data_IF_708188324407
#
_entry.id   IF_708188324407
#
_cell.length_a   1.000
_cell.length_b   1.000
_cell.length_c   1.000
_cell.angle_alpha   90.00
_cell.angle_beta   90.00
_cell.angle_gamma   90.00
#
_symmetry.space_group_name_H-M   'P 1'
#
loop_
_entity.id
_entity.type
_entity.pdbx_description
1 polymer ?
#
# COMPACT_ATOMS: atom_id res chain seq x y z
N UNK A 1 25.71 -14.01 -46.31
CA UNK A 1 24.91 -13.18 -45.00
C UNK A 1 26.23 -12.43 -44.70
N UNK A 2 25.73 -11.13 -44.69
CA UNK A 2 26.46 -10.22 -44.07
C UNK A 2 26.84 -9.88 -42.59
N UNK A 3 28.26 -9.74 -42.25
CA UNK A 3 28.22 -10.15 -40.90
C UNK A 3 29.36 -8.71 -40.23
N UNK A 4 29.32 -8.10 -39.57
CA UNK A 4 30.31 -7.13 -39.14
C UNK A 4 30.48 -8.04 -37.91
N UNK A 5 32.43 -7.82 -37.61
CA UNK A 5 32.57 -8.36 -36.85
C UNK A 5 34.12 -8.07 -35.97
N UNK A 6 34.17 -8.08 -34.96
CA UNK A 6 35.87 -7.54 -34.30
C UNK A 6 35.93 -9.07 -33.80
N UNK A 7 37.64 -9.15 -33.84
CA UNK A 7 38.14 -10.31 -33.34
C UNK A 7 38.93 -9.99 -32.20
N UNK A 8 39.75 -8.70 -31.97
CA UNK A 8 40.19 -8.84 -30.85
C UNK A 8 39.81 -7.61 -29.85
N UNK A 9 39.41 -6.65 -30.96
CA UNK A 9 38.91 -5.29 -29.90
C UNK A 9 37.55 -5.05 -30.01
N UNK A 10 37.30 -3.94 -29.36
CA UNK A 10 35.65 -3.62 -29.16
C UNK A 10 35.23 -2.99 -30.84
N UNK A 11 34.28 -3.48 -30.79
CA UNK A 11 33.51 -2.77 -32.41
C UNK A 11 32.75 -1.59 -32.11
N UNK A 12 33.25 0.21 -32.52
CA UNK A 12 32.93 0.94 -32.12
C UNK A 12 32.22 1.25 -33.53
N UNK A 13 30.74 1.81 -32.82
CA UNK A 13 29.79 2.64 -34.29
C UNK A 13 29.69 3.59 -33.66
N UNK A 14 29.97 4.67 -34.65
CA UNK A 14 29.92 6.40 -33.80
C UNK A 14 29.48 6.77 -35.37
N UNK A 15 28.36 7.36 -34.80
CA UNK A 15 27.39 8.61 -35.52
C UNK A 15 27.85 10.09 -35.52
N UNK A 16 28.65 10.22 -36.52
CA UNK A 16 29.43 11.84 -36.32
C UNK A 16 28.53 12.94 -36.91
N UNK A 17 28.45 13.81 -35.98
CA UNK A 17 27.88 15.28 -36.54
C UNK A 17 26.23 15.29 -35.63
N UNK A 18 25.93 16.90 -35.37
CA UNK A 18 24.54 17.10 -34.49
C UNK A 18 23.77 16.53 -34.82
N UNK A 19 23.01 16.01 -34.23
CA UNK A 19 21.52 14.99 -34.37
C UNK A 19 21.83 13.48 -35.21
N UNK A 20 23.02 13.31 -35.54
CA UNK A 20 23.22 12.06 -36.03
C UNK A 20 22.65 10.81 -34.67
N UNK A 21 21.76 9.81 -34.77
CA UNK A 21 21.74 8.09 -34.27
C UNK A 21 22.33 7.31 -34.67
N UNK A 22 22.53 6.37 -33.92
CA UNK A 22 23.02 5.08 -34.48
C UNK A 22 21.17 4.23 -34.46
N UNK A 23 20.91 4.04 -35.60
CA UNK A 23 19.86 3.28 -36.14
C UNK A 23 19.85 1.75 -36.35
N UNK A 24 19.28 0.95 -36.03
CA UNK A 24 18.83 -0.28 -36.04
C UNK A 24 17.88 -0.66 -37.15
N UNK A 25 17.86 -1.42 -38.14
CA UNK A 25 16.68 -1.16 -39.45
C UNK A 25 16.09 -2.62 -39.04
N UNK A 26 14.95 -2.88 -39.35
CA UNK A 26 14.63 -4.11 -39.74
C UNK A 26 13.84 -4.06 -41.31
N UNK A 27 13.67 -4.32 -41.94
CA UNK A 27 13.27 -4.71 -43.65
C UNK A 27 12.98 -2.64 -43.46
N UNK A 28 13.88 -2.37 -43.26
CA UNK A 28 13.77 -0.47 -43.60
C UNK A 28 12.73 0.09 -42.41
N UNK A 29 12.34 -0.71 -41.41
CA UNK A 29 11.90 0.14 -40.41
C UNK A 29 12.52 0.38 -39.34
N UNK A 30 12.98 1.11 -38.15
CA UNK A 30 13.54 1.90 -37.00
C UNK A 30 12.98 0.35 -36.36
N UNK A 31 13.90 -0.40 -35.55
CA UNK A 31 13.62 -1.53 -34.92
C UNK A 31 14.42 -0.68 -33.35
N UNK A 32 15.49 -0.06 -33.15
CA UNK A 32 16.71 0.32 -32.01
C UNK A 32 17.14 1.93 -32.50
N UNK A 33 16.77 2.21 -31.62
CA UNK A 33 17.38 3.76 -32.13
C UNK A 33 18.40 4.22 -30.65
N UNK A 34 20.08 4.37 -31.25
CA UNK A 34 20.80 5.21 -29.38
C UNK A 34 21.25 6.64 -30.12
N UNK A 35 20.20 7.76 -29.61
CA UNK A 35 20.69 8.81 -29.48
C UNK A 35 21.88 9.48 -29.31
N UNK A 36 22.20 10.58 -29.72
CA UNK A 36 23.47 11.30 -28.79
C UNK A 36 23.39 11.80 -27.49
N UNK A 37 22.35 11.63 -26.40
CA UNK A 37 21.81 11.64 -25.06
C UNK A 37 22.24 10.60 -24.59
N UNK A 38 22.74 9.36 -25.26
CA UNK A 38 22.76 8.29 -24.66
C UNK A 38 21.39 7.24 -24.73
N UNK A 39 20.20 7.81 -25.06
CA UNK A 39 19.01 7.39 -24.90
C UNK A 39 18.46 6.16 -25.97
N UNK A 40 18.63 4.96 -25.08
CA UNK A 40 18.41 3.54 -26.36
C UNK A 40 16.69 3.40 -26.22
N UNK A 41 16.38 3.89 -27.40
CA UNK A 41 14.63 3.37 -27.77
C UNK A 41 14.56 2.05 -28.51
N UNK A 42 14.04 1.05 -27.93
CA UNK A 42 13.32 -0.19 -28.43
C UNK A 42 12.07 -0.28 -28.81
N UNK A 43 11.22 -0.76 -29.74
CA UNK A 43 10.33 -1.18 -29.74
C UNK A 43 9.82 -2.23 -28.50
N UNK A 44 11.14 -2.94 -28.54
CA UNK A 44 10.65 -4.01 -26.98
C UNK A 44 12.37 -4.96 -26.62
N UNK A 45 12.48 -5.12 -25.21
CA UNK A 45 13.12 -5.67 -24.58
C UNK A 45 13.23 -6.75 -24.56
N UNK A 46 13.59 -8.23 -25.05
CA UNK A 46 13.42 -9.39 -24.80
C UNK A 46 14.77 -9.82 -23.66
N UNK A 47 14.22 -10.37 -22.34
CA UNK A 47 15.38 -10.39 -21.54
C UNK A 47 14.88 -10.41 -20.16
N UNK A 48 15.95 -10.58 -18.85
CA UNK A 48 16.08 -10.68 -18.02
C UNK A 48 16.39 -9.39 -17.42
N UNK A 49 15.30 -8.35 -17.29
CA UNK A 49 15.41 -7.58 -16.16
C UNK A 49 16.24 -6.97 -15.34
N UNK A 50 16.90 -8.20 -14.20
CA UNK A 50 17.66 -8.29 -13.36
C UNK A 50 18.54 -7.20 -12.84
N UNK A 51 19.29 -6.74 -14.02
CA UNK A 51 20.26 -5.74 -14.05
C UNK A 51 19.81 -4.69 -14.26
N UNK A 52 18.46 -4.42 -14.57
CA UNK A 52 17.97 -3.08 -14.83
C UNK A 52 17.90 -1.99 -13.15
N UNK A 53 18.88 -1.11 -12.98
CA UNK A 53 18.75 -0.28 -11.91
C UNK A 53 17.92 1.13 -12.39
N UNK A 54 17.70 1.78 -11.13
CA UNK A 54 17.26 3.33 -11.39
C UNK A 54 15.86 3.32 -12.00
N UNK A 55 14.88 2.08 -12.45
CA UNK A 55 13.12 2.44 -12.46
C UNK A 55 13.11 3.54 -11.17
N UNK A 56 12.27 4.16 -12.12
CA UNK A 56 10.88 5.10 -11.08
C UNK A 56 9.98 4.69 -11.43
N UNK A 57 9.09 5.57 -10.38
CA UNK A 57 7.36 4.80 -9.90
C UNK A 57 7.17 5.08 -11.26
N UNK A 58 7.31 5.80 -12.14
CA UNK A 58 6.57 6.62 -13.17
C UNK A 58 7.09 5.73 -14.86
N UNK A 59 7.83 4.66 -13.94
CA UNK A 59 8.25 3.76 -15.29
C UNK A 59 7.31 2.32 -15.58
N UNK A 60 7.00 2.08 -13.82
CA UNK A 60 5.79 0.85 -13.84
C UNK A 60 5.06 1.00 -14.21
N UNK A 61 3.98 0.15 -14.86
CA UNK A 61 2.82 -0.22 -14.77
C UNK A 61 1.63 -0.02 -14.17
N UNK A 62 0.61 0.71 -14.63
CA UNK A 62 -0.68 1.61 -13.97
C UNK A 62 -0.78 -0.28 -13.10
N UNK A 63 -1.50 -0.20 -11.84
CA UNK A 63 -1.52 -1.28 -11.03
C UNK A 63 -0.34 -1.69 -10.45
N UNK A 64 1.23 -1.18 -10.60
CA UNK A 64 1.80 -2.02 -10.01
C UNK A 64 2.38 -1.59 -8.34
N UNK A 65 2.73 -2.67 -7.57
CA UNK A 65 2.93 -1.67 -6.06
C UNK A 65 4.29 -1.26 -6.23
N UNK A 66 3.96 -0.23 -5.92
CA UNK A 66 5.41 0.72 -5.98
C UNK A 66 6.36 0.87 -4.46
N UNK A 67 5.41 1.07 -3.59
CA UNK A 67 5.76 0.63 -1.73
C UNK A 67 5.18 -0.02 -0.70
N UNK A 68 5.18 -0.42 -0.11
CA UNK A 68 4.67 -1.54 1.18
C UNK A 68 4.96 -0.30 2.48
N UNK A 69 3.71 -0.18 3.46
CA UNK A 69 4.12 0.07 4.48
C UNK A 69 3.41 -0.79 5.42
N UNK A 70 3.72 -1.05 6.48
CA UNK A 70 3.23 -2.03 7.88
C UNK A 70 3.33 -1.68 9.16
N UNK A 71 2.14 -1.52 10.24
CA UNK A 71 2.35 -1.80 11.16
C UNK A 71 1.39 -2.56 11.75
N UNK A 72 2.29 -2.92 13.46
CA UNK A 72 1.44 -3.90 14.25
C UNK A 72 1.74 -3.52 15.34
N UNK A 73 0.08 -4.30 15.81
CA UNK A 73 -0.03 -4.19 17.01
C UNK A 73 -0.17 -5.45 17.91
N UNK A 74 0.08 -5.44 18.77
CA UNK A 74 0.16 -6.84 19.58
C UNK A 74 -0.29 -6.29 21.12
N UNK A 75 0.08 -5.16 21.47
CA UNK A 75 -0.69 -4.67 23.22
C UNK A 75 -1.63 -4.82 23.03
N UNK A 76 -2.58 -5.26 24.19
CA UNK A 76 -3.88 -4.95 24.64
C UNK A 76 -4.34 -3.56 24.24
N UNK A 77 -5.61 -2.86 23.97
CA UNK A 77 -6.02 -1.90 24.27
C UNK A 77 -6.95 -1.92 25.12
N UNK A 78 -7.65 -1.36 25.69
CA UNK A 78 -8.90 -0.96 26.52
C UNK A 78 -10.01 0.21 26.41
N UNK A 79 -11.19 -0.09 26.30
CA UNK A 79 -11.62 1.36 26.73
C UNK A 79 -12.93 1.12 27.59
N UNK A 80 -13.26 2.03 27.89
CA UNK A 80 -15.20 1.77 28.75
C UNK A 80 -15.53 3.09 28.22
N UNK A 81 -14.96 3.93 27.03
CA UNK A 81 -15.60 5.16 26.57
C UNK A 81 -16.60 4.97 25.47
N UNK A 82 -17.78 5.38 25.19
CA UNK A 82 -18.37 5.77 23.81
C UNK A 82 -17.31 6.57 22.93
N UNK A 83 -16.42 7.63 23.17
CA UNK A 83 -15.89 8.51 22.75
C UNK A 83 -14.86 7.33 22.08
N UNK A 84 -14.30 7.57 20.73
CA UNK A 84 -13.51 7.24 19.73
C UNK A 84 -12.00 7.49 20.29
N UNK A 85 -11.18 6.43 20.88
CA UNK A 85 -9.51 6.66 21.22
C UNK A 85 -9.42 5.79 20.27
N UNK A 86 -7.65 6.56 19.82
CA UNK A 86 -6.84 5.40 19.20
C UNK A 86 -6.34 4.14 19.44
N UNK A 87 -6.49 3.53 18.62
CA UNK A 87 -5.42 1.95 19.52
C UNK A 87 -4.42 1.90 19.46
N UNK A 88 -3.55 2.87 18.87
CA UNK A 88 -2.14 2.65 18.15
C UNK A 88 -1.64 2.01 17.22
N UNK A 89 -2.44 1.56 16.19
CA UNK A 89 -2.57 0.92 15.19
C UNK A 89 -2.32 2.10 13.75
N UNK A 90 -1.34 2.66 13.35
CA UNK A 90 -1.26 3.59 12.47
C UNK A 90 -0.30 3.07 11.66
N UNK A 91 -0.47 3.65 10.53
CA UNK A 91 0.92 3.96 9.25
C UNK A 91 0.50 4.76 8.51
N UNK A 92 1.67 5.75 7.63
CA UNK A 92 1.36 6.85 7.11
C UNK A 92 2.60 6.76 5.99
N UNK A 93 2.08 7.41 4.70
CA UNK A 93 2.55 6.79 3.51
C UNK A 93 2.41 7.96 2.48
N UNK A 94 3.36 8.64 1.53
CA UNK A 94 3.88 9.57 1.05
C UNK A 94 3.57 8.76 -0.63
N UNK A 95 2.77 9.14 -1.45
CA UNK A 95 2.70 9.11 -2.78
C UNK A 95 3.32 9.80 -3.75
N UNK A 96 4.48 8.45 -4.31
CA UNK A 96 5.84 9.51 -5.61
C UNK A 96 4.64 10.34 -6.61
N UNK A 97 3.66 9.59 -7.08
CA UNK A 97 2.72 10.61 -7.97
C UNK A 97 1.39 11.22 -7.41
N UNK A 98 0.75 12.02 -7.56
CA UNK A 98 -0.80 12.37 -7.27
C UNK A 98 -1.80 11.77 -7.91
N UNK A 99 -1.30 10.73 -9.08
CA UNK A 99 -2.46 9.94 -10.02
C UNK A 99 -2.52 8.45 -9.05
N UNK A 100 -1.17 8.14 -7.97
CA UNK A 100 -1.68 6.89 -7.31
C UNK A 100 -2.45 6.95 -6.17
N UNK A 101 -2.64 5.68 -6.23
CA UNK A 101 -3.88 4.99 -5.07
C UNK A 101 -3.23 4.68 -4.27
N UNK A 102 -3.43 4.59 -2.38
CA UNK A 102 -3.28 3.86 -1.44
C UNK A 102 -4.19 2.59 -1.21
N UNK A 103 -3.88 1.53 -1.57
CA UNK A 103 -4.56 0.66 -0.95
C UNK A 103 -4.51 0.01 0.94
N UNK A 104 -5.35 0.55 1.11
CA UNK A 104 -5.07 0.16 3.08
C UNK A 104 -5.94 -1.11 3.48
N UNK A 105 -4.94 -2.08 4.03
CA UNK A 105 -5.56 -3.25 3.70
C UNK A 105 -5.52 -3.11 6.23
N UNK A 106 -6.37 -3.37 6.47
CA UNK A 106 -6.76 -3.45 7.83
C UNK A 106 -7.20 -4.54 8.59
N UNK A 107 -6.33 -5.46 9.39
CA UNK A 107 -7.09 -6.39 10.22
C UNK A 107 -6.52 -6.31 11.91
N UNK A 108 -7.88 -6.37 12.43
CA UNK A 108 -7.67 -6.11 13.77
C UNK A 108 -8.39 -7.45 14.72
N UNK A 109 -7.48 -7.80 15.50
CA UNK A 109 -7.52 -9.08 16.29
C UNK A 109 -8.06 -8.87 17.97
N UNK A 110 -8.37 -10.25 18.11
CA UNK A 110 -8.62 -9.90 19.39
C UNK A 110 -9.40 -8.88 20.01
N UNK A 111 -10.70 -9.34 19.51
CA UNK A 111 -11.71 -7.92 19.40
C UNK A 111 -12.49 -9.02 20.32
N UNK A 112 -12.69 -7.79 22.34
CA UNK A 112 -13.72 -8.36 23.15
C UNK A 112 -14.29 -7.44 23.42
N UNK A 113 -15.82 -8.33 24.46
CA UNK A 113 -16.63 -6.88 25.44
C UNK A 113 -16.30 -7.51 26.32
N UNK A 114 -16.32 -7.26 28.12
CA UNK A 114 -16.42 -7.31 28.91
C UNK A 114 -17.65 -6.78 29.98
N UNK A 115 -18.61 -7.55 30.35
CA UNK A 115 -19.29 -7.12 31.03
C UNK A 115 -20.47 -5.89 30.26
N UNK A 116 -21.85 -5.54 30.77
CA UNK A 116 -22.26 -4.68 30.09
C UNK A 116 -23.25 -5.41 28.75
N UNK A 117 -24.28 -4.26 28.20
CA UNK A 117 -24.64 -3.99 27.27
C UNK A 117 -24.12 -3.42 26.36
N UNK A 118 -22.88 -3.94 26.01
CA UNK A 118 -22.07 -3.11 25.26
C UNK A 118 -21.79 -4.03 23.71
N UNK A 119 -21.08 -3.12 22.99
CA UNK A 119 -20.55 -3.98 21.75
C UNK A 119 -18.85 -2.66 21.70
N UNK A 120 -17.88 -3.26 20.56
CA UNK A 120 -17.01 -2.74 19.40
C UNK A 120 -17.76 -1.98 19.07
N UNK A 121 -17.25 -0.49 18.38
CA UNK A 121 -17.01 -0.16 17.14
C UNK A 121 -15.58 0.21 16.68
N UNK A 122 -15.35 0.08 15.52
CA UNK A 122 -13.91 0.50 14.97
C UNK A 122 -14.43 1.31 13.77
N UNK A 123 -13.48 2.51 13.73
CA UNK A 123 -13.22 3.16 12.76
C UNK A 123 -11.58 3.29 12.18
N UNK A 124 -11.85 3.22 10.93
CA UNK A 124 -10.53 3.65 10.01
C UNK A 124 -10.24 5.12 10.00
N UNK A 125 -9.56 6.06 10.16
CA UNK A 125 -9.15 7.48 9.88
C UNK A 125 -8.50 7.55 9.23
N UNK A 126 -8.76 8.46 8.17
CA UNK A 126 -7.78 9.21 7.73
C UNK A 126 -6.97 10.66 7.77
N UNK A 127 -6.19 11.00 8.38
CA UNK A 127 -5.48 12.64 8.17
C UNK A 127 -6.14 12.48 9.23
N UNK A 128 -6.75 12.47 10.55
CA UNK A 128 -7.61 12.61 11.67
C UNK A 128 -9.23 12.80 11.59
N UNK A 129 -9.14 12.23 10.36
CA UNK A 129 -10.99 12.44 9.77
C UNK A 129 -11.56 10.64 9.82
N UNK A 130 -12.74 10.80 10.43
CA UNK A 130 -13.47 9.49 10.01
C UNK A 130 -13.55 9.53 8.97
N UNK A 131 -12.83 7.68 8.29
CA UNK A 131 -13.24 7.44 6.51
C UNK A 131 -13.51 6.26 5.89
N UNK A 132 -13.57 5.84 7.12
CA UNK A 132 -13.55 3.98 6.91
C UNK A 132 -14.44 2.99 7.84
N UNK A 133 -16.08 2.57 8.22
CA UNK A 133 -16.13 2.21 9.69
C UNK A 133 -16.32 0.64 8.80
N UNK A 134 -14.81 0.08 9.76
CA UNK A 134 -13.92 -1.19 9.69
C UNK A 134 -14.84 -2.26 10.57
N UNK A 135 -15.80 -2.26 11.55
CA UNK A 135 -16.86 -3.11 12.79
C UNK A 135 -17.70 -1.95 13.11
N UNK A 136 -19.06 -2.44 13.40
CA UNK A 136 -19.88 -1.77 14.10
C UNK A 136 -20.87 -2.90 14.60
N UNK A 137 -20.91 -2.26 16.19
CA UNK A 137 -21.59 -3.44 17.33
C UNK A 137 -21.34 -4.34 17.30
N UNK A 138 -19.65 -5.09 16.85
CA UNK A 138 -18.97 -6.17 17.01
C UNK A 138 -18.74 -6.71 18.42
N UNK A 139 -19.73 -7.89 19.07
CA UNK A 139 -20.05 -8.45 20.89
C UNK A 139 -21.30 -8.06 20.73
N UNK A 140 -22.33 -7.43 20.33
CA UNK A 140 -23.69 -7.13 20.65
C UNK A 140 -24.36 -8.09 21.05
N UNK A 141 -25.04 -7.98 22.07
CA UNK A 141 -26.31 -9.22 22.75
C UNK A 141 -27.35 -8.56 22.89
N UNK A 142 -28.42 -9.15 22.41
CA UNK A 142 -29.43 -8.02 22.13
C UNK A 142 -30.55 -8.31 23.47
N UNK A 143 -30.42 -9.40 24.73
CA UNK A 143 -30.77 -10.19 25.94
C UNK A 143 -29.57 -10.60 26.53
N UNK A 144 -30.04 -10.59 27.85
CA UNK A 144 -29.20 -10.84 28.94
C UNK A 144 -27.65 -9.88 29.31
N UNK A 145 -26.95 -10.23 29.89
CA UNK A 145 -26.16 -9.64 30.66
C UNK A 145 -24.35 -10.79 30.40
N UNK A 146 -24.13 -11.01 29.12
CA UNK A 146 -23.10 -12.11 29.52
C UNK A 146 -21.52 -11.73 30.00
N UNK A 147 -20.51 -12.44 31.21
CA UNK A 147 -19.86 -11.53 31.23
C UNK A 147 -18.46 -11.13 30.42
N UNK A 148 -18.67 -11.84 29.18
CA UNK A 148 -17.21 -11.40 27.94
C UNK A 148 -18.15 -12.31 27.10
N UNK A 149 -18.08 -11.80 25.63
CA UNK A 149 -18.09 -12.05 24.60
C UNK A 149 -16.75 -11.58 23.31
N UNK A 150 -16.19 -12.67 22.94
CA UNK A 150 -15.36 -13.06 21.72
C UNK A 150 -15.42 -12.62 20.43
N UNK A 151 -14.95 -11.75 19.72
CA UNK A 151 -15.44 -11.41 18.38
C UNK A 151 -14.62 -12.31 17.57
N UNK A 152 -13.54 -12.49 18.36
CA UNK A 152 -12.09 -13.04 17.43
C UNK A 152 -11.35 -11.89 16.43
N UNK A 153 -12.06 -11.43 15.29
CA UNK A 153 -11.19 -10.25 15.03
C UNK A 153 -12.50 -9.75 13.40
N UNK A 154 -11.97 -8.54 12.85
CA UNK A 154 -12.73 -8.28 11.54
C UNK A 154 -11.57 -7.45 10.55
N UNK A 155 -11.84 -7.60 9.42
CA UNK A 155 -11.05 -6.76 8.56
C UNK A 155 -11.81 -5.91 7.31
N UNK A 156 -10.84 -5.00 6.72
CA UNK A 156 -11.14 -4.26 5.81
C UNK A 156 -10.05 -4.09 4.66
N UNK A 157 -10.25 -3.53 3.70
CA UNK A 157 -9.83 -3.50 2.75
C UNK A 157 -10.50 -2.10 2.09
N UNK A 158 -9.46 -0.74 1.48
CA UNK A 158 -10.30 0.22 0.92
C UNK A 158 -9.15 0.87 0.48
N UNK A 159 -9.43 0.98 -1.28
CA UNK A 159 -8.50 2.10 -2.13
C UNK A 159 -9.27 3.60 -1.94
N UNK A 160 -7.61 4.05 -1.96
CA UNK A 160 -8.09 5.52 -1.37
C UNK A 160 -7.45 6.43 -2.90
N UNK A 161 -8.26 6.94 -3.31
CA UNK A 161 -7.20 7.88 -4.09
C UNK A 161 -7.12 9.35 -3.58
N UNK A 162 -5.59 9.37 -2.81
CA UNK A 162 -4.99 10.55 -2.29
C UNK A 162 -5.21 11.68 -3.42
N UNK A 163 -5.19 12.02 -4.43
CA UNK A 163 -4.92 13.31 -4.69
C UNK A 163 -3.60 14.35 -5.66
N UNK A 164 -2.79 13.58 -4.46
CA UNK A 164 -1.68 14.76 -4.24
C UNK A 164 -0.52 13.22 -3.59
N UNK A 165 0.50 14.34 -3.24
CA UNK A 165 1.97 13.73 -2.93
C UNK A 165 2.21 14.22 -1.66
N UNK A 166 1.81 14.34 -0.35
CA UNK A 166 1.80 14.40 0.61
C UNK A 166 1.44 13.30 1.71
N UNK A 167 2.14 13.43 2.87
CA UNK A 167 1.60 12.63 3.86
C UNK A 167 0.50 11.84 3.93
N UNK A 168 -0.12 10.73 3.74
CA UNK A 168 -1.21 10.52 4.63
C UNK A 168 -1.16 9.39 5.68
N UNK A 169 -1.97 9.85 6.84
CA UNK A 169 -1.91 8.96 8.28
C UNK A 169 -3.20 7.85 8.23
N UNK A 170 -3.27 7.04 8.40
CA UNK A 170 -4.22 6.10 8.57
C UNK A 170 -4.03 5.37 9.71
N UNK A 171 -5.08 5.35 10.74
CA UNK A 171 -5.38 5.51 11.93
C UNK A 171 -6.46 4.19 11.71
N UNK A 172 -6.34 3.28 13.44
CA UNK A 172 -7.51 2.38 13.66
C UNK A 172 -8.01 3.38 15.05
N UNK A 173 -8.86 3.56 15.16
CA UNK A 173 -9.82 3.73 16.27
C UNK A 173 -10.97 3.02 17.09
N UNK A 174 -11.70 2.94 18.14
CA UNK A 174 -12.65 2.07 18.89
C UNK A 174 -13.02 2.74 19.99
N UNK A 175 -14.19 2.61 19.92
CA UNK A 175 -15.06 2.90 21.25
C UNK A 175 -16.00 1.77 21.98
N UNK A 176 -16.44 2.07 22.56
CA UNK A 176 -17.05 1.15 23.93
C UNK A 176 -18.94 1.85 23.28
N UNK A 177 -19.26 1.11 22.89
CA UNK A 177 -20.72 1.76 22.35
C UNK A 177 -21.52 2.48 23.14
N UNK A 178 -22.03 1.74 24.61
CA UNK A 178 -23.25 2.15 25.87
C UNK A 178 -22.11 2.74 26.80
N UNK A 179 -20.85 3.04 26.88
CA UNK A 179 -20.05 3.10 28.37
C UNK A 179 -20.51 2.43 29.05
N UNK A 180 -20.62 0.92 28.79
CA UNK A 180 -20.95 0.11 30.54
C UNK A 180 -20.18 -0.74 29.87
N UNK A 181 -19.22 -1.60 31.07
CA UNK A 181 -18.34 -2.77 30.71
C UNK A 181 -17.22 -2.03 30.08
N UNK A 182 -16.44 -2.73 29.43
CA UNK A 182 -15.16 -2.56 29.00
C UNK A 182 -15.17 -3.26 27.44
N UNK A 183 -14.45 -2.65 26.39
CA UNK A 183 -13.96 -3.32 25.59
C UNK A 183 -12.82 -3.21 24.92
N UNK A 184 -12.61 -4.78 24.30
CA UNK A 184 -10.71 -4.48 23.70
C UNK A 184 -10.57 -4.48 22.43
N UNK A 185 -9.56 -4.74 22.01
CA UNK A 185 -8.85 -4.96 21.25
C UNK A 185 -6.84 -5.27 21.21
N UNK A 186 -7.21 -6.54 20.45
CA UNK A 186 -5.40 -7.05 20.57
C UNK A 186 -5.36 -7.84 21.90
N UNK A 187 -6.83 -8.14 22.46
CA UNK A 187 -7.25 -8.79 23.56
C UNK A 187 -6.19 -10.51 23.18
N UNK A 188 -5.56 -10.86 24.60
CA UNK A 188 -5.35 -12.08 24.54
C UNK A 188 -3.57 -12.03 23.56
N UNK A 189 -2.79 -11.67 23.08
CA UNK A 189 -1.92 -11.43 22.68
C UNK A 189 -2.75 -11.40 21.06
N UNK A 190 -3.43 -11.10 20.91
CA UNK A 190 -4.12 -11.10 19.14
C UNK A 190 -3.11 -10.03 18.48
N UNK A 191 -2.73 -9.93 17.35
CA UNK A 191 -2.08 -9.52 16.66
C UNK A 191 -2.83 -8.62 15.73
N UNK A 192 -3.07 -7.02 15.27
CA UNK A 192 -3.50 -6.29 14.45
C UNK A 192 -2.58 -5.73 13.84
N UNK A 193 -3.01 -5.56 12.46
CA UNK A 193 -2.19 -5.17 11.58
C UNK A 193 -3.01 -4.03 10.82
N UNK A 194 -2.19 -3.01 10.24
CA UNK A 194 -2.22 -1.93 8.91
C UNK A 194 -1.20 -2.33 7.75
N UNK A 195 -1.67 -2.14 7.00
CA UNK A 195 -0.37 -2.26 5.51
C UNK A 195 -1.29 -1.43 4.57
N UNK A 196 -0.51 -0.43 4.59
CA UNK A 196 -0.33 0.43 3.37
C UNK A 196 0.07 0.15 1.91
N UNK A 197 -0.03 0.10 0.30
CA UNK A 197 0.91 -0.32 -0.35
C UNK A 197 0.54 0.61 -1.61
N UNK A 198 1.36 1.48 -2.20
CA UNK A 198 1.38 2.33 -3.18
C UNK A 198 0.85 1.92 -4.31
N UNK A 199 0.01 1.56 -5.18
CA UNK A 199 -0.56 1.15 -6.31
C UNK A 199 -0.19 2.65 -7.38
N UNK A 200 0.62 2.37 -8.46
CA UNK A 200 0.93 2.75 -9.96
C UNK A 200 -0.56 3.49 -10.01
N UNK A 201 -0.81 4.63 -10.54
CA UNK A 201 -2.01 4.86 -11.56
C UNK A 201 -1.76 5.29 -12.90
#
# INVERSE_FOLDING_TARGET
MSTIKSSADNLTLNADGANNDIIFQSNGSNVATLDQAGLLTATTFAGSGASLTGLTASQMPAGSVLQIVNSVLSAEQTSTSSTYADTGLTATMTCASSSNKILVNVQVGGIRKYGGNTSVNLYLQKDGSNWQKIGVRLGNVDSGTPAAVSVGGTSGSFLDAVGDTSAHTYKVQYSNRQNTGSVRVSDDGATSTITLMEIAG
#
